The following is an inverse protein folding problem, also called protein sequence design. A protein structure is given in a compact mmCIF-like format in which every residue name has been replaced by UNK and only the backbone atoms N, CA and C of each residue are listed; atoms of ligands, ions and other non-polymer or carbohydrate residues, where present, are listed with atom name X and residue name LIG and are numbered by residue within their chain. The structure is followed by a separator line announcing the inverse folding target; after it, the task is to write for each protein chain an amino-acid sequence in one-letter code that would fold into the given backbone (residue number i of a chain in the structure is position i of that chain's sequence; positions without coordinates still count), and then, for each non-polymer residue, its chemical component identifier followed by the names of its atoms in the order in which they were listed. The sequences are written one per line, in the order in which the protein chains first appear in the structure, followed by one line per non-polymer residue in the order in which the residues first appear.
data_IF_383322627317
#
_entry.id   IF_383322627317
#
_cell.length_a   1.000
_cell.length_b   1.000
_cell.length_c   1.000
_cell.angle_alpha   90.00
_cell.angle_beta   90.00
_cell.angle_gamma   90.00
#
_symmetry.space_group_name_H-M   'P 1'
#
loop_
_entity.id
_entity.type
_entity.pdbx_description
1 polymer ?
#
# COMPACT_ATOMS: atom_id res chain seq x y z
N UNK A 1 26.07 20.67 2.31
CA UNK A 1 26.27 19.80 3.35
C UNK A 1 27.16 19.00 2.85
N UNK A 2 27.92 19.70 1.75
CA UNK A 2 29.68 18.78 1.45
C UNK A 2 30.34 19.52 2.56
N UNK A 3 30.57 21.03 2.65
CA UNK A 3 31.32 22.13 3.23
C UNK A 3 31.53 21.34 4.53
N UNK A 4 29.62 20.86 5.37
CA UNK A 4 30.36 20.55 6.72
C UNK A 4 30.55 19.09 6.97
N UNK A 5 30.60 18.02 6.16
CA UNK A 5 31.20 17.13 5.80
C UNK A 5 32.68 17.41 6.47
N UNK A 6 33.57 17.75 5.30
CA UNK A 6 34.49 18.31 5.50
C UNK A 6 35.03 18.63 6.43
N UNK A 7 34.26 19.90 7.40
CA UNK A 7 34.81 20.43 8.18
C UNK A 7 34.78 19.39 9.66
N UNK A 8 33.73 18.57 9.59
CA UNK A 8 33.38 17.53 10.89
C UNK A 8 34.76 16.63 10.45
N UNK A 9 35.26 15.71 9.49
CA UNK A 9 36.15 15.31 8.68
C UNK A 9 37.80 15.37 9.45
N UNK A 10 37.44 17.06 8.94
CA UNK A 10 39.32 17.80 9.31
C UNK A 10 39.05 17.98 10.40
N UNK A 11 38.05 17.92 11.89
CA UNK A 11 38.15 17.99 13.09
C UNK A 11 38.63 16.88 13.31
N UNK A 12 37.91 15.51 13.23
CA UNK A 12 38.14 14.17 13.76
C UNK A 12 40.06 13.86 13.15
N UNK A 13 40.56 14.69 11.80
CA UNK A 13 41.83 14.20 12.09
C UNK A 13 42.66 15.14 12.69
N UNK A 14 42.09 16.29 12.91
CA UNK A 14 42.71 17.22 14.16
C UNK A 14 42.81 16.75 15.67
N UNK A 15 41.71 15.80 16.18
CA UNK A 15 41.63 14.93 17.58
C UNK A 15 42.42 14.34 17.22
N UNK A 16 43.12 13.36 16.37
CA UNK A 16 43.49 12.20 15.91
C UNK A 16 44.83 12.51 16.67
N UNK A 17 45.48 13.37 16.05
CA UNK A 17 46.46 13.81 15.46
C UNK A 17 46.80 14.21 17.55
N UNK A 18 46.30 14.56 18.01
CA UNK A 18 46.23 15.23 19.32
C UNK A 18 46.17 14.30 20.17
N UNK A 19 45.58 12.97 19.90
CA UNK A 19 45.52 11.91 20.92
C UNK A 19 47.02 11.06 20.60
N UNK A 20 47.52 11.47 19.01
CA UNK A 20 48.71 10.49 18.59
C UNK A 20 49.90 11.56 19.63
N UNK A 21 49.67 12.66 19.67
CA UNK A 21 50.92 13.35 20.04
C UNK A 21 50.67 13.48 21.88
N UNK A 22 49.70 13.12 22.40
CA UNK A 22 49.69 13.05 23.97
C UNK A 22 49.74 11.74 24.48
N UNK A 23 49.37 10.75 23.67
CA UNK A 23 49.93 9.24 23.47
C UNK A 23 51.46 9.11 23.40
N UNK A 24 52.15 9.48 22.05
CA UNK A 24 53.78 9.92 22.17
C UNK A 24 54.37 10.08 23.14
N UNK A 25 53.74 11.20 24.09
CA UNK A 25 53.99 12.22 25.19
C UNK A 25 54.32 11.43 26.41
N UNK A 26 53.15 10.24 26.71
CA UNK A 26 52.97 9.61 27.77
C UNK A 26 54.27 8.40 27.61
N UNK A 27 54.28 7.30 26.05
CA UNK A 27 55.46 7.01 25.70
C UNK A 27 56.56 7.44 26.11
N UNK A 28 56.92 8.54 25.66
CA UNK A 28 57.99 8.85 26.30
C UNK A 28 58.42 9.53 27.83
N UNK A 29 58.94 8.57 28.25
CA UNK A 29 58.98 7.95 29.85
C UNK A 29 59.77 9.12 30.86
N UNK A 30 60.01 10.24 30.80
CA UNK A 30 61.18 11.07 31.36
C UNK A 30 60.52 11.70 32.79
N UNK A 31 60.55 10.64 34.00
CA UNK A 31 60.15 10.38 35.43
C UNK A 31 60.88 12.52 35.78
N UNK A 32 60.54 13.19 35.56
CA UNK A 32 59.92 14.35 36.35
C UNK A 32 59.03 14.40 37.47
N UNK A 33 60.00 14.28 38.56
CA UNK A 33 59.05 14.46 40.39
C UNK A 33 58.68 15.48 40.44
N UNK A 34 57.12 15.69 40.70
CA UNK A 34 56.64 16.98 40.80
C UNK A 34 56.81 17.56 42.57
N UNK A 35 58.14 17.74 42.86
CA UNK A 35 58.09 18.44 44.19
C UNK A 35 56.85 19.43 44.16
N UNK A 36 55.97 18.93 45.21
CA UNK A 36 54.75 20.27 45.24
C UNK A 36 55.04 21.18 46.41
N UNK A 37 55.74 22.32 46.05
CA UNK A 37 55.74 23.25 47.53
C UNK A 37 54.51 24.27 47.42
N UNK A 38 53.77 23.80 49.13
CA UNK A 38 52.56 24.17 49.27
C UNK A 38 53.17 25.36 50.44
N UNK A 39 53.42 26.84 50.20
CA UNK A 39 53.32 27.42 51.33
C UNK A 39 52.57 27.94 52.08
N UNK A 40 52.23 27.42 53.25
CA UNK A 40 51.24 28.51 54.28
C UNK A 40 52.01 28.95 55.32
N UNK A 41 51.89 30.57 55.52
CA UNK A 41 52.55 30.38 57.05
C UNK A 41 51.76 31.17 58.11
N UNK A 42 51.97 30.20 59.24
CA UNK A 42 51.75 31.07 60.23
C UNK A 42 52.93 31.29 61.80
N UNK A 43 52.44 32.51 62.41
CA UNK A 43 52.61 32.97 63.61
C UNK A 43 54.17 31.86 64.29
N UNK A 44 55.13 32.27 65.00
CA UNK A 44 55.77 32.83 66.51
C UNK A 44 55.17 32.19 67.67
N UNK A 45 56.53 31.23 67.92
CA UNK A 45 56.20 31.20 69.00
C UNK A 45 57.77 30.95 70.04
N UNK A 46 57.97 31.48 70.94
CA UNK A 46 59.23 31.52 72.17
C UNK A 46 59.73 30.46 72.56
N UNK A 47 60.96 29.92 72.68
CA UNK A 47 61.46 29.46 73.28
C UNK A 47 63.22 29.10 72.88
N UNK A 48 63.54 29.22 74.31
CA UNK A 48 65.27 29.37 74.81
C UNK A 48 65.86 28.40 74.84
N UNK A 49 66.95 27.28 74.56
CA UNK A 49 67.83 26.25 75.11
C UNK A 49 69.46 27.10 74.75
N UNK A 50 70.25 26.89 75.64
CA UNK A 50 71.62 27.19 75.49
C UNK A 50 72.32 26.32 74.63
N UNK A 51 73.75 26.84 74.83
CA UNK A 51 74.99 26.69 73.62
C UNK A 51 75.34 24.82 74.55
N UNK A 52 76.01 24.24 73.77
CA UNK A 52 77.21 23.81 73.79
C UNK A 52 77.94 23.71 72.74
N UNK A 53 78.21 24.43 71.95
CA UNK A 53 79.75 24.55 70.95
C UNK A 53 80.46 25.68 70.85
N UNK A 54 80.73 26.68 72.20
CA UNK A 54 81.81 27.08 72.61
C UNK A 54 83.44 26.40 72.67
N UNK A 55 83.19 24.73 73.36
CA UNK A 55 84.34 24.28 73.49
C UNK A 55 84.80 23.64 71.79
N UNK A 56 84.09 23.71 70.87
CA UNK A 56 84.77 23.34 69.84
C UNK A 56 85.27 23.91 68.54
N UNK A 57 84.92 25.15 68.72
CA UNK A 57 85.15 26.52 68.19
C UNK A 57 86.73 26.79 68.77
N UNK A 58 87.44 26.64 69.89
CA UNK A 58 88.39 27.28 70.89
C UNK A 58 89.05 25.94 69.64
N UNK A 59 88.88 24.78 70.35
CA UNK A 59 89.27 23.70 69.60
C UNK A 59 90.43 23.93 68.39
N UNK A 60 89.45 24.13 67.61
CA UNK A 60 89.66 24.65 66.07
C UNK A 60 90.76 25.50 65.62
N UNK A 61 90.81 26.25 66.01
CA UNK A 61 91.26 27.89 66.30
C UNK A 61 92.71 27.43 67.03
N UNK A 62 92.68 26.81 67.99
CA UNK A 62 93.64 26.62 69.01
C UNK A 62 94.68 25.33 67.59
N UNK A 63 93.99 24.47 67.22
CA UNK A 63 94.91 23.29 66.30
C UNK A 63 95.59 24.33 65.03
N UNK A 64 94.32 25.36 64.38
CA UNK A 64 94.63 26.36 63.33
C UNK A 64 96.66 27.15 64.51
N UNK A 65 96.14 28.01 64.91
CA UNK A 65 97.78 28.32 65.49
C UNK A 65 98.96 27.61 65.63
N UNK A 66 98.46 26.33 65.85
CA UNK A 66 99.34 25.32 66.30
C UNK A 66 100.06 24.29 65.24
N UNK A 67 98.87 24.38 64.12
CA UNK A 67 99.49 23.94 62.73
C UNK A 67 100.55 24.97 62.38
N UNK A 68 99.63 26.24 61.67
CA UNK A 68 100.40 27.21 61.41
C UNK A 68 101.97 27.87 61.83
N UNK A 69 102.24 27.80 63.33
CA UNK A 69 103.17 27.80 63.45
C UNK A 69 103.72 26.21 63.84
N UNK A 70 103.78 25.12 63.48
CA UNK A 70 104.64 24.02 63.27
C UNK A 70 105.39 24.51 61.91
N UNK A 71 104.30 24.52 61.01
CA UNK A 71 105.07 25.00 59.73
C UNK A 71 105.51 26.32 59.21
N UNK A 72 105.67 27.18 60.04
CA UNK A 72 106.39 28.07 60.04
C UNK A 72 108.23 28.08 61.00
N UNK A 73 107.58 26.91 61.71
CA UNK A 73 108.80 26.62 62.23
C UNK A 73 109.83 25.62 61.61
N UNK A 74 109.13 25.26 60.67
CA UNK A 74 109.57 23.93 59.84
C UNK A 74 110.29 24.90 58.46
N UNK A 75 109.53 25.75 58.09
CA UNK A 75 109.97 26.93 57.41
C UNK A 75 111.05 27.67 58.03
N UNK A 76 111.25 27.96 58.89
CA UNK A 76 112.31 28.83 59.49
C UNK A 76 113.38 27.87 60.00
N UNK A 77 113.28 26.63 60.16
CA UNK A 77 114.42 26.04 60.27
C UNK A 77 115.17 25.25 58.96
N UNK A 78 114.16 25.33 57.79
CA UNK A 78 114.55 24.79 56.42
C UNK A 78 115.33 25.92 55.81
N UNK A 79 115.02 27.28 56.18
CA UNK A 79 115.62 28.66 55.75
C UNK A 79 116.86 29.12 56.53
N UNK A 80 116.86 28.69 57.84
CA UNK A 80 118.34 28.73 58.54
C UNK A 80 119.04 27.34 58.14
N UNK A 81 118.75 26.22 57.94
CA UNK A 81 119.33 25.41 57.38
C UNK A 81 120.04 25.80 55.70
N UNK A 82 119.33 26.30 54.94
CA UNK A 82 119.81 27.05 53.84
C UNK A 82 121.00 28.25 53.66
N UNK A 83 120.80 28.78 54.56
CA UNK A 83 121.61 29.89 54.85
C UNK A 83 122.50 29.32 55.41
N UNK A 84 122.80 28.54 56.40
CA UNK A 84 124.35 27.92 57.03
C UNK A 84 124.79 27.19 55.83
N UNK A 85 124.01 26.36 54.90
CA UNK A 85 124.60 25.52 53.57
C UNK A 85 125.12 26.65 52.47
N UNK A 86 124.53 27.62 52.46
CA UNK A 86 124.85 29.24 51.38
C UNK A 86 126.07 29.41 52.08
N UNK A 87 126.25 29.97 53.06
CA UNK A 87 127.47 30.09 53.68
C UNK A 87 128.55 29.47 53.88
N UNK A 88 128.69 27.97 54.83
CA UNK A 88 129.69 27.10 54.78
C UNK A 88 129.97 26.75 53.15
N UNK A 89 129.39 26.54 52.18
CA UNK A 89 129.77 26.60 50.54
C UNK A 89 130.66 27.72 50.32
N UNK A 90 129.86 29.04 50.67
CA UNK A 90 130.78 30.16 50.34
C UNK A 90 131.48 30.32 51.19
N UNK A 91 132.15 30.31 52.07
CA UNK A 91 133.07 30.21 52.90
C UNK A 91 134.62 29.05 52.37
N UNK A 92 133.85 27.74 52.51
CA UNK A 92 134.41 26.47 51.47
C UNK A 92 135.19 27.37 50.04
N UNK A 93 134.28 27.98 49.50
CA UNK A 93 134.77 28.47 47.77
C UNK A 93 135.61 29.48 48.05
N UNK A 94 135.56 30.18 49.08
CA UNK A 94 136.51 31.51 49.43
C UNK A 94 138.00 30.98 50.02
N UNK A 95 137.84 30.41 50.67
CA UNK A 95 139.15 29.41 50.71
C UNK A 95 139.95 28.37 49.64
N UNK A 96 139.01 27.81 49.40
CA UNK A 96 139.97 27.11 47.81
C UNK A 96 140.08 28.02 46.92
N UNK A 97 139.03 29.53 45.88
CA UNK A 97 139.27 29.67 44.92
C UNK A 97 139.29 30.99 45.38
N UNK A 98 138.99 31.91 46.36
CA UNK A 98 138.93 33.38 46.95
C UNK A 98 137.94 33.37 45.91
N UNK A 99 136.31 33.25 45.76
CA UNK A 99 135.97 33.41 44.75
C UNK A 99 134.71 33.28 45.57
N UNK A 100 133.78 34.55 45.47
CA UNK A 100 132.01 34.33 46.17
C UNK A 100 131.16 33.62 45.67
N UNK A 101 130.99 33.40 44.52
CA UNK A 101 130.03 33.03 43.17
C UNK A 101 129.09 31.98 43.66
N UNK A 102 129.03 31.47 44.82
CA UNK A 102 128.48 30.59 45.16
C UNK A 102 126.51 31.07 46.23
N UNK A 103 127.48 32.58 46.61
CA UNK A 103 126.66 33.51 47.23
C UNK A 103 125.89 34.24 46.29
N UNK A 104 126.40 34.63 45.17
CA UNK A 104 125.76 35.82 43.93
C UNK A 104 124.95 34.15 43.11
N UNK A 105 125.09 33.01 42.73
CA UNK A 105 124.27 31.90 42.45
C UNK A 105 122.90 31.68 43.43
N UNK A 106 123.18 31.49 44.75
CA UNK A 106 122.06 31.28 45.46
C UNK A 106 120.93 32.74 45.56
N UNK A 107 121.42 33.95 45.39
CA UNK A 107 121.25 35.55 45.45
C UNK A 107 120.13 35.01 44.15
N UNK A 108 120.62 35.02 43.32
CA UNK A 108 119.78 34.72 41.89
C UNK A 108 119.18 33.60 41.88
N UNK A 109 118.81 32.51 42.43
CA UNK A 109 118.34 31.07 43.05
C UNK A 109 117.04 31.76 43.69
N UNK A 110 117.03 32.46 44.57
CA UNK A 110 116.23 33.39 45.16
C UNK A 110 115.14 34.34 44.49
N UNK A 111 116.24 34.92 43.75
CA UNK A 111 115.31 36.27 42.92
C UNK A 111 114.65 35.49 41.59
N UNK A 112 114.91 35.00 41.23
CA UNK A 112 114.19 33.89 40.03
C UNK A 112 113.09 33.21 40.68
N UNK A 113 113.16 32.59 41.55
CA UNK A 113 112.20 31.94 42.64
C UNK A 113 111.10 33.17 43.09
N UNK A 114 111.64 34.10 43.56
CA UNK A 114 110.63 35.41 43.96
C UNK A 114 109.97 35.81 42.48
N UNK A 115 110.62 35.94 41.47
CA UNK A 115 109.47 36.33 40.52
C UNK A 115 108.74 35.17 39.65
N UNK A 116 109.36 33.80 39.81
CA UNK A 116 108.64 32.76 39.28
C UNK A 116 107.11 32.64 40.03
N UNK A 117 107.55 32.51 41.49
CA UNK A 117 106.08 32.99 42.70
C UNK A 117 105.18 34.51 41.89
N UNK A 118 106.24 35.73 42.07
CA UNK A 118 105.07 36.79 41.67
C UNK A 118 104.09 36.50 40.08
N UNK A 119 104.97 35.67 39.12
CA UNK A 119 104.09 35.74 37.81
C UNK A 119 103.14 34.59 37.99
N UNK A 120 103.54 33.33 38.92
CA UNK A 120 102.41 32.42 39.71
C UNK A 120 101.38 33.22 40.17
N UNK A 121 101.70 34.61 40.81
CA UNK A 121 100.74 34.61 41.72
C UNK A 121 99.91 35.78 40.66
N UNK A 122 100.44 36.40 39.99
CA UNK A 122 99.82 37.08 38.88
C UNK A 122 98.70 36.58 38.21
N UNK A 123 99.49 35.28 37.48
CA UNK A 123 98.61 34.22 36.69
C UNK A 123 97.33 33.52 37.49
N UNK A 124 97.43 33.67 38.70
CA UNK A 124 96.21 32.80 39.64
C UNK A 124 95.10 33.89 39.80
N UNK A 125 95.68 35.48 39.95
CA UNK A 125 94.94 36.40 40.61
C UNK A 125 93.91 36.83 38.71
N UNK A 126 94.80 36.59 37.22
CA UNK A 126 94.36 36.38 36.17
C UNK A 126 92.78 35.46 35.77
N UNK A 127 93.78 34.56 36.51
CA UNK A 127 92.74 33.22 36.46
C UNK A 127 91.39 33.52 37.24
N UNK A 128 91.48 33.67 38.35
CA UNK A 128 90.31 34.31 39.48
C UNK A 128 89.51 35.38 38.87
N UNK A 129 89.95 36.20 38.04
CA UNK A 129 88.92 37.01 37.67
C UNK A 129 88.55 36.62 35.99
N UNK A 130 88.64 35.77 35.38
CA UNK A 130 88.23 34.81 34.49
C UNK A 130 87.10 34.08 34.87
N UNK A 131 87.50 33.17 35.98
CA UNK A 131 86.45 32.54 36.57
C UNK A 131 85.54 33.46 36.94
N UNK A 132 86.01 34.28 37.32
CA UNK A 132 84.17 35.03 38.30
C UNK A 132 83.55 36.15 36.95
N UNK A 133 84.54 36.51 35.66
CA UNK A 133 83.63 36.59 34.46
C UNK A 133 82.77 35.65 33.65
N UNK A 134 83.42 34.62 33.67
CA UNK A 134 82.35 33.46 33.32
C UNK A 134 81.24 33.11 34.47
N UNK A 135 81.22 32.99 35.40
CA UNK A 135 80.46 33.02 36.52
C UNK A 135 79.45 33.81 36.51
N UNK A 136 79.71 35.20 35.81
CA UNK A 136 78.75 35.93 36.18
C UNK A 136 77.93 35.41 34.57
N UNK A 137 78.91 35.87 33.63
CA UNK A 137 78.14 35.44 31.75
C UNK A 137 77.28 34.62 32.22
N UNK A 138 77.16 33.20 32.92
CA UNK A 138 76.53 32.00 33.35
C UNK A 138 75.41 32.15 33.88
N UNK A 139 75.79 33.57 35.07
CA UNK A 139 74.49 33.80 35.74
C UNK A 139 73.56 34.62 34.84
N UNK A 140 74.03 35.40 34.24
CA UNK A 140 73.31 35.92 33.63
C UNK A 140 72.42 35.98 32.29
N UNK A 141 73.52 34.37 31.76
CA UNK A 141 72.60 33.46 30.68
C UNK A 141 71.45 33.17 31.20
N UNK A 142 71.64 32.70 32.03
CA UNK A 142 70.48 31.85 32.98
C UNK A 142 69.20 32.55 33.62
N UNK A 143 69.70 33.71 33.89
CA UNK A 143 68.30 34.55 33.82
C UNK A 143 67.70 35.15 32.77
N UNK A 144 68.45 35.27 31.56
CA UNK A 144 67.68 35.59 30.27
C UNK A 144 66.96 33.96 30.01
N UNK A 145 67.72 33.30 29.95
CA UNK A 145 66.94 31.90 29.17
C UNK A 145 65.56 32.28 30.49
N UNK A 146 65.64 32.05 31.68
CA UNK A 146 64.57 31.73 32.60
C UNK A 146 63.67 32.90 32.50
N UNK A 147 63.78 34.30 32.10
CA UNK A 147 63.10 35.30 31.29
C UNK A 147 62.24 34.98 30.02
N UNK A 148 62.99 34.49 29.22
CA UNK A 148 62.63 33.43 27.76
C UNK A 148 61.64 32.79 28.21
N UNK A 149 61.53 31.45 29.32
CA UNK A 149 61.06 30.49 29.42
C UNK A 149 59.46 31.41 30.00
N UNK A 150 59.62 31.85 31.05
CA UNK A 150 58.51 32.64 31.27
C UNK A 150 57.84 33.35 30.55
N UNK A 151 58.60 34.25 29.53
CA UNK A 151 57.51 34.71 28.56
C UNK A 151 56.69 33.48 27.53
N UNK A 152 57.45 32.55 27.30
CA UNK A 152 57.01 31.50 26.35
C UNK A 152 55.90 30.63 27.16
N UNK A 153 56.06 30.49 28.62
CA UNK A 153 55.23 29.99 29.19
C UNK A 153 53.66 30.79 29.55
N UNK A 154 53.86 32.25 29.23
CA UNK A 154 52.91 32.91 29.43
C UNK A 154 52.21 33.22 28.00
N UNK A 155 53.01 32.83 27.14
CA UNK A 155 52.15 32.56 25.37
C UNK A 155 51.38 31.70 25.60
N UNK A 156 52.24 30.39 26.21
CA UNK A 156 51.50 29.16 25.91
C UNK A 156 49.71 29.07 26.65
N UNK A 157 49.93 29.55 28.00
CA UNK A 157 48.30 29.92 28.65
C UNK A 157 47.59 30.87 27.67
N UNK A 158 48.28 31.89 27.22
CA UNK A 158 47.45 32.59 26.17
C UNK A 158 46.45 31.84 24.89
N UNK A 159 47.55 31.17 24.71
CA UNK A 159 47.25 30.64 23.56
C UNK A 159 46.08 29.16 24.00
N UNK A 160 46.11 28.79 25.15
CA UNK A 160 45.71 27.68 25.61
C UNK A 160 43.79 28.45 26.44
N UNK A 161 44.52 29.42 26.70
CA UNK A 161 42.82 30.17 27.44
C UNK A 161 41.99 30.82 25.78
N UNK A 162 42.77 31.33 24.95
CA UNK A 162 42.40 31.02 23.65
C UNK A 162 41.41 30.25 22.72
N UNK A 163 42.32 28.77 22.71
CA UNK A 163 41.65 27.90 22.25
C UNK A 163 40.58 26.99 23.18
N UNK A 164 40.54 27.15 24.01
CA UNK A 164 39.38 27.14 25.22
C UNK A 164 37.87 27.49 25.03
N UNK A 165 38.29 29.03 24.85
CA UNK A 165 37.59 29.81 24.57
C UNK A 165 36.43 29.71 23.03
N UNK A 166 37.99 29.86 21.81
CA UNK A 166 36.99 29.48 20.39
C UNK A 166 36.20 28.06 20.89
N UNK A 167 36.67 26.96 21.65
CA UNK A 167 36.00 25.55 22.01
C UNK A 167 34.78 25.82 22.00
N UNK A 168 34.65 26.82 22.96
CA UNK A 168 33.32 26.82 24.02
C UNK A 168 32.56 27.68 23.07
N UNK A 169 32.67 28.48 22.11
CA UNK A 169 31.71 28.90 21.28
C UNK A 169 31.31 28.16 20.14
N UNK A 170 32.24 27.45 19.38
CA UNK A 170 31.62 26.43 18.80
C UNK A 170 30.98 25.42 19.01
N UNK A 171 30.93 24.95 20.82
CA UNK A 171 30.48 23.94 20.69
C UNK A 171 28.77 24.62 20.96
N UNK A 172 29.02 26.06 21.58
CA UNK A 172 27.72 26.70 21.81
C UNK A 172 26.70 26.67 20.29
N UNK A 173 27.85 27.13 19.45
CA UNK A 173 27.09 27.36 18.02
C UNK A 173 26.43 26.02 17.46
N UNK A 174 27.39 24.64 17.81
CA UNK A 174 27.03 23.88 17.47
C UNK A 174 25.38 23.34 18.19
N UNK A 175 25.52 23.36 19.25
CA UNK A 175 23.71 23.46 19.88
C UNK A 175 22.99 24.65 19.61
N UNK A 176 22.94 25.58 19.65
CA UNK A 176 22.42 26.38 18.76
C UNK A 176 21.52 26.28 17.55
N UNK A 177 22.60 25.50 16.13
CA UNK A 177 22.31 25.51 15.14
C UNK A 177 21.68 24.16 15.30
N UNK A 178 21.76 23.09 15.50
CA UNK A 178 20.65 21.40 15.87
C UNK A 178 19.98 22.01 16.78
N UNK A 179 19.63 22.58 17.25
CA UNK A 179 18.37 23.01 18.07
C UNK A 179 17.57 23.82 17.31
N UNK A 180 17.81 24.77 16.30
CA UNK A 180 17.72 25.49 15.02
C UNK A 180 16.92 24.55 14.19
N UNK A 181 17.82 23.93 13.59
CA UNK A 181 17.43 22.61 12.31
C UNK A 181 16.13 21.70 13.17
N UNK A 182 16.22 21.10 13.79
CA UNK A 182 15.52 20.23 14.81
C UNK A 182 13.97 20.92 15.22
N UNK A 183 14.07 22.51 15.57
CA UNK A 183 12.51 23.21 15.10
C UNK A 183 12.16 23.33 14.30
N UNK A 184 12.88 23.37 12.98
CA UNK A 184 12.60 23.70 11.78
C UNK A 184 11.66 22.31 11.08
N UNK A 185 12.43 20.94 11.36
CA UNK A 185 12.11 19.90 11.37
C UNK A 185 10.75 19.54 11.77
N UNK A 186 10.52 19.66 13.16
CA UNK A 186 9.45 19.51 14.15
C UNK A 186 8.14 20.74 13.14
N UNK A 187 8.48 21.26 12.97
CA UNK A 187 7.44 22.70 12.27
C UNK A 187 7.03 22.08 11.30
N UNK A 188 8.03 21.59 10.12
CA UNK A 188 7.67 20.91 9.51
C UNK A 188 6.75 20.41 9.55
N UNK A 189 7.50 18.83 10.44
CA UNK A 189 6.54 17.26 9.98
C UNK A 189 4.88 17.89 10.86
N UNK A 190 5.45 18.70 12.00
CA UNK A 190 3.68 18.94 11.90
C UNK A 190 2.67 20.20 11.32
N UNK A 191 3.60 20.93 10.35
CA UNK A 191 2.42 21.58 9.03
C UNK A 191 1.54 20.43 8.17
N UNK A 192 2.55 18.88 8.01
CA UNK A 192 2.67 17.69 6.87
C UNK A 192 1.57 17.43 7.67
N UNK A 193 1.97 16.66 9.16
CA UNK A 193 0.48 15.72 9.66
C UNK A 193 -0.50 16.45 9.72
N UNK A 194 -0.38 17.93 10.12
CA UNK A 194 -1.71 18.92 10.16
C UNK A 194 -2.54 18.60 8.17
N UNK A 195 -1.98 18.75 7.80
CA UNK A 195 -2.47 18.90 6.24
C UNK A 195 -2.64 17.00 5.78
N UNK A 196 -2.29 16.27 6.14
CA UNK A 196 -2.55 14.88 5.69
C UNK A 196 -3.78 14.68 7.04
N UNK A 197 -4.02 15.16 7.86
CA UNK A 197 -5.52 14.66 8.51
C UNK A 197 -6.31 15.43 8.31
N UNK A 198 -6.20 16.53 7.66
CA UNK A 198 -7.03 17.49 6.59
C UNK A 198 -7.62 15.98 5.58
N UNK A 199 -6.43 16.18 5.03
CA UNK A 199 -6.87 15.06 3.06
C UNK A 199 -7.71 13.50 4.46
N UNK A 200 -7.13 13.27 5.26
CA UNK A 200 -7.50 12.14 5.81
C UNK A 200 -9.44 12.38 6.21
N UNK A 201 -9.33 12.94 7.03
CA UNK A 201 -10.96 13.85 7.28
C UNK A 201 -11.62 14.14 6.13
N UNK A 202 -11.34 14.54 5.21
CA UNK A 202 -11.79 14.62 3.65
C UNK A 202 -12.17 13.24 3.03
N UNK A 203 -11.06 12.46 3.12
CA UNK A 203 -11.72 11.02 2.66
C UNK A 203 -12.60 10.26 3.36
N UNK A 204 -12.10 9.94 4.33
CA UNK A 204 -13.60 9.54 5.31
C UNK A 204 -14.92 9.89 5.21
N UNK A 205 -15.07 11.75 5.16
CA UNK A 205 -16.01 12.05 4.68
C UNK A 205 -17.22 11.54 3.50
N UNK A 206 -15.76 11.41 2.41
CA UNK A 206 -16.50 11.23 1.39
C UNK A 206 -16.64 9.31 0.91
N UNK A 207 -15.44 8.68 1.98
CA UNK A 207 -16.06 6.91 2.11
C UNK A 207 -17.57 7.03 2.74
N UNK A 208 -17.69 7.98 3.57
CA UNK A 208 -18.73 7.89 4.71
C UNK A 208 -20.51 7.83 3.59
N UNK A 209 -20.30 9.22 2.59
CA UNK A 209 -20.86 9.47 1.38
C UNK A 209 -21.34 8.85 0.01
N UNK A 210 -19.73 7.91 -0.06
CA UNK A 210 -20.46 6.77 -1.24
C UNK A 210 -21.19 5.84 -0.49
N UNK A 211 -20.88 5.37 1.23
CA UNK A 211 -21.80 4.37 1.64
C UNK A 211 -23.28 4.14 1.84
N UNK A 212 -23.53 5.99 2.39
CA UNK A 212 -24.97 6.36 1.88
C UNK A 212 -25.30 6.42 0.85
N UNK A 213 -24.84 6.66 -0.25
CA UNK A 213 -25.31 6.83 -1.60
C UNK A 213 -24.98 5.31 -1.98
N UNK A 214 -24.78 4.32 -1.94
CA UNK A 214 -24.85 2.88 -1.64
C UNK A 214 -26.03 2.20 -1.39
N UNK A 215 -25.76 2.39 0.39
CA UNK A 215 -27.43 2.11 0.65
C UNK A 215 -28.85 2.86 0.39
N UNK A 216 -28.54 3.93 -0.22
CA UNK A 216 -30.07 4.46 -0.83
C UNK A 216 -30.29 4.11 -2.23
N UNK A 217 -29.23 3.67 -3.13
CA UNK A 217 -28.86 3.10 -4.04
C UNK A 217 -29.72 1.79 -4.21
N UNK A 218 -29.44 1.08 -3.26
CA UNK A 218 -29.66 -0.51 -2.72
C UNK A 218 -31.00 -0.77 -2.65
N UNK A 219 -31.56 0.36 -1.53
CA UNK A 219 -33.01 0.75 -1.10
C UNK A 219 -34.23 1.10 -2.17
N UNK A 220 -33.90 2.28 -3.06
CA UNK A 220 -34.36 2.33 -4.27
C UNK A 220 -34.68 0.71 -5.17
N UNK A 221 -33.11 0.76 -5.28
CA UNK A 221 -33.32 -0.96 -6.29
C UNK A 221 -33.99 -2.04 -6.03
N UNK A 222 -33.96 -2.45 -4.47
CA UNK A 222 -34.79 -3.40 -4.22
C UNK A 222 -36.44 -2.97 -4.33
N UNK A 223 -36.55 -1.65 -3.96
CA UNK A 223 -38.24 -1.35 -4.33
C UNK A 223 -38.63 -1.81 -5.44
N UNK A 224 -37.64 -1.06 -6.30
CA UNK A 224 -38.55 -1.01 -7.97
C UNK A 224 -38.44 -2.52 -8.24
N UNK A 225 -37.64 -3.41 -8.01
CA UNK A 225 -37.59 -4.66 -8.39
C UNK A 225 -38.66 -5.44 -7.52
N UNK A 226 -38.78 -4.76 -6.18
CA UNK A 226 -40.44 -5.61 -5.24
C UNK A 226 -41.78 -5.06 -6.58
N UNK A 227 -41.85 -3.87 -6.87
CA UNK A 227 -43.05 -3.11 -7.33
C UNK A 227 -43.33 -4.02 -9.32
N UNK A 228 -41.66 -4.26 -9.41
CA UNK A 228 -41.87 -3.99 -10.80
C UNK A 228 -42.20 -6.16 -10.94
N UNK A 229 -42.01 -6.76 -10.00
CA UNK A 229 -42.45 -8.72 -9.39
C UNK A 229 -44.17 -8.53 -8.94
N UNK A 230 -44.38 -7.50 -8.55
CA UNK A 230 -45.80 -7.03 -8.39
C UNK A 230 -46.68 -6.74 -9.62
N UNK A 231 -46.30 -6.05 -10.43
CA UNK A 231 -47.20 -6.11 -11.53
C UNK A 231 -47.19 -7.01 -12.98
N UNK A 232 -45.72 -7.63 -12.22
CA UNK A 232 -45.25 -8.80 -13.19
C UNK A 232 -46.52 -10.09 -13.01
N UNK A 233 -46.63 -10.48 -11.74
CA UNK A 233 -47.24 -11.04 -11.03
C UNK A 233 -49.05 -10.91 -11.37
N UNK A 234 -49.24 -9.21 -12.19
CA UNK A 234 -50.25 -9.23 -12.03
C UNK A 234 -50.91 -9.19 -13.46
N UNK A 235 -49.80 -9.14 -14.29
CA UNK A 235 -49.94 -9.18 -15.43
C UNK A 235 -49.99 -10.58 -16.01
N UNK A 236 -49.32 -11.54 -15.81
CA UNK A 236 -49.58 -13.38 -15.66
C UNK A 236 -51.11 -13.54 -15.06
N UNK A 237 -51.44 -13.35 -14.33
CA UNK A 237 -52.78 -13.33 -13.65
C UNK A 237 -53.92 -12.75 -14.79
N UNK A 238 -53.61 -11.44 -15.19
CA UNK A 238 -54.85 -11.15 -16.10
C UNK A 238 -54.42 -12.21 -17.77
N UNK A 239 -52.96 -12.39 -18.24
CA UNK A 239 -53.35 -13.16 -19.44
C UNK A 239 -53.81 -14.38 -19.27
N UNK A 240 -53.34 -15.07 -17.97
CA UNK A 240 -53.61 -16.84 -17.59
C UNK A 240 -55.65 -16.72 -17.43
N UNK A 241 -56.22 -15.54 -17.02
CA UNK A 241 -57.50 -15.57 -17.01
C UNK A 241 -58.27 -15.09 -18.01
N UNK A 242 -57.53 -14.34 -18.82
CA UNK A 242 -58.05 -14.12 -20.72
C UNK A 242 -57.44 -15.46 -21.72
N UNK A 243 -56.64 -16.12 -21.21
CA UNK A 243 -56.62 -17.74 -21.99
C UNK A 243 -57.79 -18.26 -21.70
N UNK A 244 -58.24 -18.41 -20.05
CA UNK A 244 -59.30 -19.32 -19.70
C UNK A 244 -60.58 -19.17 -19.92
N UNK A 245 -60.84 -17.38 -19.75
CA UNK A 245 -62.11 -16.94 -20.50
C UNK A 245 -62.23 -17.23 -21.78
N UNK A 246 -60.92 -17.50 -23.07
CA UNK A 246 -61.22 -17.24 -24.44
C UNK A 246 -61.71 -19.00 -24.88
N UNK A 247 -60.50 -19.44 -24.35
CA UNK A 247 -61.01 -21.37 -24.17
C UNK A 247 -62.32 -21.23 -23.55
N UNK A 248 -62.83 -21.27 -22.80
CA UNK A 248 -64.16 -21.51 -22.52
C UNK A 248 -65.77 -21.02 -22.81
N UNK A 249 -64.93 -19.65 -24.17
CA UNK A 249 -65.80 -19.23 -24.89
C UNK A 249 -65.72 -20.21 -26.37
N UNK A 250 -64.19 -20.51 -26.77
CA UNK A 250 -64.12 -21.50 -27.46
C UNK A 250 -65.19 -22.72 -27.26
N UNK A 251 -64.57 -23.33 -26.21
CA UNK A 251 -65.75 -24.78 -25.81
C UNK A 251 -67.12 -24.54 -26.17
N UNK A 252 -67.89 -23.42 -25.71
CA UNK A 252 -69.22 -22.72 -25.85
C UNK A 252 -69.36 -23.06 -27.23
N UNK A 253 -68.22 -22.03 -28.18
CA UNK A 253 -68.83 -21.99 -29.40
C UNK A 253 -68.68 -23.04 -30.07
N UNK A 254 -67.71 -24.38 -30.21
CA UNK A 254 -67.87 -25.32 -30.16
C UNK A 254 -69.19 -26.73 -30.26
N UNK A 255 -69.37 -26.79 -28.79
CA UNK A 255 -70.96 -26.96 -28.48
C UNK A 255 -71.81 -26.47 -29.15
N UNK A 256 -72.02 -24.93 -29.56
CA UNK A 256 -73.11 -24.59 -30.48
C UNK A 256 -72.94 -24.79 -31.52
N UNK A 257 -71.56 -25.29 -32.68
CA UNK A 257 -71.03 -25.85 -33.62
C UNK A 257 -71.98 -26.98 -33.96
N UNK A 258 -71.70 -28.06 -32.48
CA UNK A 258 -72.09 -29.47 -33.06
C UNK A 258 -73.59 -29.84 -32.34
N UNK A 259 -74.51 -28.75 -32.03
CA UNK A 259 -75.45 -28.85 -31.64
C UNK A 259 -76.39 -28.43 -32.84
N UNK A 260 -75.56 -27.31 -33.25
CA UNK A 260 -76.19 -26.87 -35.00
C UNK A 260 -75.60 -28.00 -36.04
N UNK A 261 -74.78 -28.77 -36.33
CA UNK A 261 -74.60 -29.94 -36.53
C UNK A 261 -75.84 -30.84 -36.81
N UNK A 262 -75.76 -31.17 -35.62
CA UNK A 262 -76.84 -32.46 -34.99
C UNK A 262 -78.50 -31.87 -35.48
N UNK A 263 -78.52 -30.36 -35.14
CA UNK A 263 -80.13 -30.76 -35.56
C UNK A 263 -80.24 -30.04 -36.84
N UNK A 264 -79.12 -30.03 -37.48
CA UNK A 264 -78.84 -29.79 -39.23
C UNK A 264 -79.37 -31.59 -40.09
N UNK A 265 -78.58 -32.42 -39.14
CA UNK A 265 -78.55 -34.24 -39.51
C UNK A 265 -80.15 -34.40 -39.62
N UNK A 266 -80.62 -34.36 -38.29
CA UNK A 266 -81.77 -34.31 -37.62
C UNK A 266 -83.27 -33.64 -38.93
N UNK A 267 -82.68 -32.71 -39.42
CA UNK A 267 -83.62 -31.64 -40.20
C UNK A 267 -83.41 -32.35 -41.99
N UNK A 268 -82.47 -32.73 -42.39
CA UNK A 268 -82.21 -33.89 -43.37
C UNK A 268 -82.74 -34.82 -43.08
N UNK A 269 -82.56 -36.19 -42.47
CA UNK A 269 -82.93 -37.02 -42.06
C UNK A 269 -84.64 -37.10 -42.19
N UNK A 270 -85.48 -35.48 -41.19
CA UNK A 270 -86.91 -35.63 -41.44
C UNK A 270 -87.36 -35.06 -43.25
N UNK A 271 -86.54 -34.51 -43.70
CA UNK A 271 -86.94 -34.10 -45.21
C UNK A 271 -86.47 -35.38 -45.75
N UNK A 272 -85.66 -35.95 -46.29
CA UNK A 272 -85.41 -37.45 -46.75
C UNK A 272 -86.59 -38.04 -46.23
N UNK A 273 -86.84 -38.37 -45.54
CA UNK A 273 -88.21 -39.15 -44.20
C UNK A 273 -89.28 -38.49 -45.11
N UNK A 274 -89.55 -37.53 -45.46
CA UNK A 274 -90.88 -36.69 -45.76
C UNK A 274 -90.98 -37.03 -47.73
N UNK A 275 -89.53 -36.57 -48.16
CA UNK A 275 -89.40 -37.16 -49.70
C UNK A 275 -89.92 -38.80 -49.83
N UNK A 276 -89.25 -39.46 -49.22
CA UNK A 276 -89.87 -41.02 -48.99
C UNK A 276 -91.24 -41.17 -48.96
N UNK A 277 -92.42 -40.80 -48.36
CA UNK A 277 -93.84 -40.27 -47.97
C UNK A 277 -94.03 -40.13 -49.15
N UNK A 278 -93.93 -38.81 -49.57
CA UNK A 278 -94.39 -38.20 -50.77
C UNK A 278 -94.55 -39.13 -52.34
N UNK A 279 -92.89 -39.91 -52.22
CA UNK A 279 -92.41 -40.57 -53.13
C UNK A 279 -93.21 -42.08 -52.98
N UNK A 280 -93.82 -42.58 -52.10
CA UNK A 280 -94.75 -43.74 -51.93
C UNK A 280 -96.26 -43.31 -51.74
N UNK A 281 -96.78 -41.83 -51.56
CA UNK A 281 -97.94 -41.51 -51.95
C UNK A 281 -98.15 -41.02 -53.06
N UNK A 282 -97.40 -40.54 -54.48
CA UNK A 282 -97.53 -40.30 -55.62
C UNK A 282 -96.98 -41.80 -56.23
N UNK A 283 -96.55 -43.12 -55.98
CA UNK A 283 -96.76 -44.61 -56.06
C UNK A 283 -98.15 -44.92 -56.40
N UNK A 284 -98.81 -44.93 -54.70
CA UNK A 284 -100.23 -45.81 -54.33
C UNK A 284 -101.44 -44.48 -55.13
N UNK A 285 -100.99 -43.15 -55.53
CA UNK A 285 -102.17 -42.80 -56.79
C UNK A 285 -101.63 -43.28 -57.88
N UNK A 286 -100.71 -43.10 -58.30
CA UNK A 286 -100.31 -43.71 -59.26
C UNK A 286 -100.91 -45.14 -59.72
N UNK A 287 -100.28 -46.07 -58.62
CA UNK A 287 -100.96 -47.43 -58.72
C UNK A 287 -102.82 -47.49 -58.98
N UNK A 288 -103.20 -46.40 -58.03
CA UNK A 288 -104.66 -46.34 -57.74
C UNK A 288 -105.43 -46.15 -59.29
N UNK A 289 -104.31 -44.92 -59.85
CA UNK A 289 -104.91 -44.63 -60.77
C UNK A 289 -104.83 -45.81 -62.35
N UNK A 290 -103.90 -46.40 -62.06
CA UNK A 290 -103.09 -47.34 -63.19
C UNK A 290 -104.30 -49.21 -62.73
N UNK A 291 -105.05 -48.91 -61.85
CA UNK A 291 -106.07 -49.78 -61.28
C UNK A 291 -107.25 -49.18 -62.03
N UNK A 292 -107.84 -48.16 -61.71
CA UNK A 292 -109.17 -47.52 -62.15
C UNK A 292 -109.04 -47.63 -63.86
N UNK A 293 -108.01 -46.91 -64.58
CA UNK A 293 -107.37 -47.40 -65.87
C UNK A 293 -107.71 -48.69 -66.29
N UNK A 294 -107.36 -49.70 -65.91
CA UNK A 294 -107.27 -51.19 -65.92
C UNK A 294 -109.21 -51.52 -65.49
N UNK A 295 -109.84 -51.49 -64.90
CA UNK A 295 -110.88 -51.48 -64.53
C UNK A 295 -112.21 -50.69 -65.68
N UNK A 296 -111.64 -49.42 -65.77
CA UNK A 296 -112.17 -48.89 -66.94
C UNK A 296 -112.01 -49.37 -68.67
N UNK A 297 -111.03 -50.20 -68.99
CA UNK A 297 -110.63 -50.74 -69.95
C UNK A 297 -111.25 -52.35 -70.03
N UNK A 298 -111.20 -53.18 -68.50
CA UNK A 298 -112.12 -54.03 -68.83
C UNK A 298 -113.50 -53.97 -68.72
N UNK A 299 -113.98 -52.80 -68.26
CA UNK A 299 -115.43 -52.71 -68.43
C UNK A 299 -115.72 -52.08 -69.76
N UNK A 300 -114.99 -51.64 -70.68
CA UNK A 300 -115.26 -50.88 -71.89
C UNK A 300 -115.28 -52.54 -72.98
N UNK A 301 -113.81 -53.60 -72.52
CA UNK A 301 -113.83 -54.63 -73.59
C UNK A 301 -115.03 -55.03 -73.03
N UNK A 302 -115.39 -55.48 -71.76
CA UNK A 302 -117.16 -56.33 -71.39
C UNK A 302 -117.73 -55.75 -71.87
N UNK A 303 -117.94 -54.33 -72.28
CA UNK A 303 -119.38 -53.77 -72.80
C UNK A 303 -119.00 -53.58 -74.50
N UNK A 304 -118.09 -53.82 -75.42
CA UNK A 304 -117.71 -54.73 -76.28
C UNK A 304 -117.78 -56.21 -76.70
N UNK A 305 -117.63 -56.50 -75.48
CA UNK A 305 -118.15 -58.14 -75.77
C UNK A 305 -119.61 -58.49 -75.51
N UNK A 306 -119.89 -57.57 -75.11
CA UNK A 306 -121.66 -57.64 -74.31
C UNK A 306 -122.62 -57.30 -76.06
N UNK A 307 -121.91 -56.09 -76.50
CA UNK A 307 -122.36 -55.63 -77.13
C UNK A 307 -122.66 -57.03 -78.78
N UNK A 308 -121.37 -57.93 -78.66
CA UNK A 308 -121.34 -59.10 -80.04
C UNK A 308 -122.08 -60.19 -79.35
N UNK A 309 -122.37 -60.31 -78.70
CA UNK A 309 -123.28 -61.16 -77.63
C UNK A 309 -124.41 -60.98 -77.78
N UNK A 310 -124.73 -59.40 -77.79
CA UNK A 310 -126.48 -59.28 -77.81
C UNK A 310 -126.52 -58.69 -79.35
N UNK A 311 -125.27 -58.46 -80.10
CA UNK A 311 -125.33 -58.58 -82.16
C UNK A 311 -125.28 -60.47 -82.38
N UNK A 312 -125.01 -61.54 -81.82
CA UNK A 312 -124.87 -62.70 -81.76
C UNK A 312 -126.54 -62.84 -81.68
N UNK A 313 -126.97 -62.89 -80.60
CA UNK A 313 -128.20 -63.50 -79.94
C UNK A 313 -129.29 -63.07 -80.75
N UNK A 314 -129.15 -61.51 -81.88
CA UNK A 314 -130.31 -60.77 -82.15
C UNK A 314 -129.93 -61.45 -83.67
N UNK A 315 -128.82 -61.76 -83.75
CA UNK A 315 -128.43 -62.89 -85.26
C UNK A 315 -130.01 -64.22 -85.15
N UNK A 316 -129.19 -64.82 -84.00
CA UNK A 316 -130.00 -65.90 -83.87
C UNK A 316 -131.84 -65.61 -84.11
N UNK A 317 -132.04 -64.94 -83.35
CA UNK A 317 -133.25 -64.03 -83.44
C UNK A 317 -134.22 -63.65 -84.81
N UNK A 318 -132.97 -63.17 -85.55
CA UNK A 318 -133.04 -62.80 -86.91
C UNK A 318 -133.16 -63.34 -87.76
N UNK A 319 -132.26 -64.53 -87.97
CA UNK A 319 -132.29 -65.90 -89.01
C UNK A 319 -132.74 -66.89 -88.75
N UNK A 320 -133.20 -66.92 -87.51
CA UNK A 320 -134.23 -67.87 -86.80
C UNK A 320 -133.44 -69.07 -86.58
N UNK A 321 -132.34 -69.12 -85.89
CA UNK A 321 -131.39 -70.07 -85.41
C UNK A 321 -131.53 -70.90 -84.12
N UNK A 322 -131.91 -72.25 -83.55
CA UNK A 322 -132.41 -72.47 -82.38
C UNK A 322 -134.19 -72.21 -82.04
N UNK A 323 -134.25 -71.90 -80.70
CA UNK A 323 -135.06 -71.86 -80.28
C UNK A 323 -136.47 -70.88 -80.80
N UNK A 324 -135.97 -70.80 -81.86
CA UNK A 324 -136.71 -69.03 -82.69
C UNK A 324 -137.60 -69.78 -84.01
N UNK A 325 -137.14 -71.00 -84.48
CA UNK A 325 -137.58 -71.82 -85.34
C UNK A 325 -139.02 -71.92 -85.24
N UNK A 326 -139.71 -72.64 -83.98
CA UNK A 326 -140.97 -73.02 -83.95
C UNK A 326 -141.69 -71.96 -83.83
N UNK A 327 -141.87 -70.78 -83.61
CA UNK A 327 -142.94 -69.66 -84.06
C UNK A 327 -142.48 -69.12 -85.15
N UNK A 328 -141.77 -69.12 -86.50
CA UNK A 328 -141.99 -69.16 -87.62
C UNK A 328 -143.40 -70.30 -87.87
N UNK A 329 -143.34 -71.09 -87.60
CA UNK A 329 -144.66 -72.24 -88.29
C UNK A 329 -146.17 -71.73 -87.63
N UNK A 330 -146.26 -70.46 -86.16
CA UNK A 330 -147.37 -70.42 -85.95
C UNK A 330 -147.76 -69.06 -86.57
N UNK A 331 -146.90 -68.68 -87.23
CA UNK A 331 -147.47 -67.32 -87.84
C UNK A 331 -147.99 -67.51 -89.65
N UNK A 332 -147.70 -68.62 -90.05
CA UNK A 332 -148.29 -68.99 -91.29
C UNK A 332 -149.43 -69.37 -91.16
N UNK A 333 -150.20 -69.66 -90.36
CA UNK A 333 -151.62 -70.02 -90.27
C UNK A 333 -152.14 -69.51 -89.98
N UNK A 334 -151.87 -67.71 -89.75
CA UNK A 334 -152.76 -66.83 -88.83
C UNK A 334 -153.08 -65.69 -89.66
N UNK A 335 -152.05 -65.93 -91.72
CA UNK A 335 -152.65 -65.18 -92.73
C UNK A 335 -153.73 -65.27 -93.06
N UNK A 336 -154.53 -66.29 -93.11
CA UNK A 336 -155.49 -67.12 -93.97
C UNK A 336 -156.67 -66.75 -93.73
N UNK A 337 -156.97 -65.80 -92.82
CA UNK A 337 -158.69 -65.63 -92.46
C UNK A 337 -159.33 -63.99 -91.93
N UNK A 338 -158.18 -63.29 -92.50
CA UNK A 338 -159.18 -61.54 -92.34
C UNK A 338 -159.07 -60.90 -93.71
N UNK A 339 -160.16 -61.00 -94.68
CA UNK A 339 -160.42 -60.17 -95.18
C UNK A 339 -161.66 -59.81 -94.53
N UNK A 340 -162.16 -58.20 -94.90
CA UNK A 340 -163.38 -57.54 -94.78
C UNK A 340 -163.35 -56.99 -93.41
N UNK A 341 -163.69 -55.73 -92.79
CA UNK A 341 -163.63 -54.99 -91.73
C UNK A 341 -163.31 -53.42 -92.27
N UNK A 342 -164.20 -52.81 -92.50
CA UNK A 342 -163.33 -51.51 -92.97
C UNK A 342 -163.74 -50.13 -92.11
N UNK A 343 -163.56 -48.76 -92.38
CA UNK A 343 -164.01 -47.89 -91.46
C UNK A 343 -164.06 -47.48 -90.04
N UNK A 344 -163.87 -46.33 -89.33
CA UNK A 344 -163.21 -44.65 -89.91
C UNK A 344 -163.44 -44.19 -88.41
N UNK A 345 -162.51 -43.35 -88.11
CA UNK A 345 -162.07 -42.14 -88.04
C UNK A 345 -160.98 -41.67 -87.61
N UNK A 346 -159.92 -41.18 -87.90
CA UNK A 346 -159.17 -40.10 -88.06
C UNK A 346 -158.88 -39.07 -86.47
N UNK A 347 -157.93 -38.31 -86.18
CA UNK A 347 -156.38 -38.02 -87.09
C UNK A 347 -155.24 -37.71 -85.73
N UNK A 348 -154.12 -37.84 -86.68
CA UNK A 348 -153.35 -36.90 -87.13
C UNK A 348 -153.01 -35.19 -86.22
N UNK A 349 -151.78 -35.34 -86.29
CA UNK A 349 -150.68 -35.18 -86.90
C UNK A 349 -149.27 -33.71 -86.00
N UNK A 350 -148.07 -33.97 -86.34
CA UNK A 350 -147.00 -35.00 -86.71
C UNK A 350 -145.42 -34.35 -86.41
N UNK A 351 -144.77 -34.59 -85.74
CA UNK A 351 -143.35 -34.52 -85.84
C UNK A 351 -142.53 -33.49 -85.23
N UNK A 352 -140.70 -33.19 -85.29
CA UNK A 352 -139.75 -34.26 -84.83
C UNK A 352 -139.13 -33.41 -83.75
N UNK A 353 -138.29 -34.58 -82.57
CA UNK A 353 -137.04 -33.98 -82.12
C UNK A 353 -135.91 -33.76 -82.58
#
# INVERSE_FOLDING_TARGET
SQEMKEIIEAQKELDADYQELTSARQASGETGTPTSLKSIEDKQQLGKTEDPKSTHRVSKRAMKHSALSIESLVKIQADRQYASDVITVTMKKMEESGTFNSLTEANEREKTKKSNFHDFLSRSEEGKKEIKALEKQLQDVKKETEIELQKRDKMIAYLQDELEEMQAKVDMEICYMKKSTDLQVHQIQKKCSNAESVLDNKIQKLRSKTDEEIRVHTEIENFLRQHYKMVEEKLEHWVDKYENDTDAKDEELDALKALKANNFEMLQRFAEECQTFEETIISDRAEREARRRKLEQDALELKSILKLQAWWRGIMVRKNLGPYEALRKLWEKHLAQQKEGNKEKSGAKKKTR
#
